data_IF_399840125359
#
_entry.id   IF_399840125359
#
_cell.length_a   1.000
_cell.length_b   1.000
_cell.length_c   1.000
_cell.angle_alpha   90.00
_cell.angle_beta   90.00
_cell.angle_gamma   90.00
#
_symmetry.space_group_name_H-M   'P 1'
#
loop_
_entity.id
_entity.type
_entity.pdbx_description
1 polymer ?
#
# COMPACT_ATOMS: atom_id res chain seq x y z
N UNK A 1 2.30 3.99 -0.42
CA UNK A 1 1.53 4.16 -1.79
C UNK A 1 2.20 3.71 -3.08
N UNK A 2 1.60 3.58 -4.10
CA UNK A 2 2.34 3.20 -5.38
C UNK A 2 1.07 3.44 -6.69
N UNK A 3 2.31 4.18 -7.58
CA UNK A 3 1.17 4.49 -8.46
C UNK A 3 0.59 3.71 -9.35
N UNK A 4 -0.68 4.20 -9.87
CA UNK A 4 -1.43 3.81 -10.66
C UNK A 4 -0.93 3.61 -11.96
N UNK A 5 -1.41 2.66 -12.66
CA UNK A 5 -0.70 2.27 -14.33
C UNK A 5 -0.58 3.90 -15.19
N UNK A 6 -1.89 4.33 -15.80
CA UNK A 6 -1.93 5.67 -16.36
C UNK A 6 -2.66 6.63 -15.89
N UNK A 7 -1.37 8.10 -15.36
CA UNK A 7 -2.05 8.93 -15.04
C UNK A 7 -2.15 10.38 -15.65
N UNK A 8 -1.66 10.07 -16.55
CA UNK A 8 -1.15 11.57 -17.73
C UNK A 8 -2.98 11.69 -18.40
N UNK A 9 -3.57 10.47 -18.42
CA UNK A 9 -4.72 10.51 -19.09
C UNK A 9 -5.77 11.48 -19.10
N UNK A 10 -5.63 12.06 -17.35
CA UNK A 10 -6.28 12.62 -16.31
C UNK A 10 -5.91 14.32 -16.73
N UNK A 11 -4.45 14.59 -17.05
CA UNK A 11 -4.52 16.01 -17.23
C UNK A 11 -5.04 16.44 -18.59
N UNK A 12 -5.45 16.58 -19.31
CA UNK A 12 -6.56 16.72 -20.52
C UNK A 12 -8.33 16.43 -19.70
N UNK A 13 -8.13 15.65 -19.19
CA UNK A 13 -9.71 15.45 -18.67
C UNK A 13 -9.97 16.82 -17.60
N UNK A 14 -8.98 16.94 -16.76
CA UNK A 14 -9.40 17.90 -15.56
C UNK A 14 -8.48 19.38 -16.04
N UNK A 15 -8.47 19.29 -17.73
CA UNK A 15 -7.81 20.70 -17.89
C UNK A 15 -6.47 21.43 -17.26
N UNK A 16 -5.82 20.38 -17.16
CA UNK A 16 -4.30 20.19 -16.26
C UNK A 16 -2.73 20.51 -17.04
N UNK A 17 -3.71 20.52 -18.81
CA UNK A 17 -2.10 19.95 -19.39
C UNK A 17 -0.83 20.84 -19.35
N UNK A 18 -0.93 21.84 -18.39
CA UNK A 18 0.22 22.69 -18.06
C UNK A 18 0.98 22.34 -16.56
N UNK A 19 0.27 21.33 -16.22
CA UNK A 19 0.86 20.77 -14.97
C UNK A 19 2.40 19.93 -15.29
N UNK A 20 3.17 20.45 -14.39
CA UNK A 20 4.31 19.71 -14.36
C UNK A 20 4.36 18.19 -13.62
N UNK A 21 3.68 17.75 -12.40
CA UNK A 21 3.36 16.80 -12.11
C UNK A 21 1.97 16.62 -11.97
N UNK A 22 1.67 15.29 -12.11
CA UNK A 22 0.41 14.20 -12.41
C UNK A 22 0.22 13.12 -11.86
N UNK A 23 -0.04 12.51 -10.34
CA UNK A 23 0.47 11.48 -10.30
C UNK A 23 -0.93 10.46 -9.40
N UNK A 24 -1.43 10.09 -9.86
CA UNK A 24 -2.50 9.00 -9.52
C UNK A 24 -2.02 7.64 -8.64
N UNK A 25 -2.49 7.45 -7.22
CA UNK A 25 -2.02 6.52 -6.58
C UNK A 25 -2.90 5.51 -5.91
N UNK A 26 -2.55 4.57 -5.43
CA UNK A 26 -3.53 3.53 -4.11
C UNK A 26 -2.84 3.29 -3.21
N UNK A 27 -3.39 3.08 -2.19
CA UNK A 27 -3.27 3.53 -0.80
C UNK A 27 -3.10 2.26 0.05
N UNK A 28 -2.06 1.60 0.58
CA UNK A 28 -2.05 0.30 1.19
C UNK A 28 -1.21 0.11 2.54
N UNK A 29 -1.78 -0.53 3.27
CA UNK A 29 -0.68 -0.70 4.72
C UNK A 29 0.73 -1.07 3.89
N UNK A 30 1.62 -0.72 4.76
CA UNK A 30 3.13 -1.20 4.85
C UNK A 30 3.46 -2.05 4.16
N UNK A 31 2.75 -3.22 4.78
CA UNK A 31 3.11 -4.51 4.63
C UNK A 31 2.89 -5.45 3.45
N UNK A 32 1.47 -4.54 2.63
CA UNK A 32 1.25 -5.26 1.92
C UNK A 32 1.90 -5.74 0.55
N UNK A 33 3.06 -4.48 0.16
CA UNK A 33 3.95 -4.41 -0.76
C UNK A 33 4.83 -5.69 -0.32
N UNK A 34 5.57 -5.46 0.88
CA UNK A 34 6.53 -6.86 1.24
C UNK A 34 5.75 -7.91 0.75
N UNK A 35 4.55 -8.99 1.25
CA UNK A 35 3.86 -9.53 1.58
C UNK A 35 3.32 -9.89 -0.08
N UNK A 36 2.72 -8.84 -1.23
CA UNK A 36 2.18 -9.29 -2.30
C UNK A 36 4.12 -9.75 -2.91
N UNK A 37 5.30 -8.85 -2.58
CA UNK A 37 6.39 -9.02 -3.48
C UNK A 37 6.55 -10.87 -3.43
N UNK A 38 6.70 -10.83 -2.06
CA UNK A 38 7.11 -12.55 -2.16
C UNK A 38 5.81 -13.38 -2.78
N UNK A 39 5.01 -13.12 -2.84
CA UNK A 39 3.67 -13.91 -3.62
C UNK A 39 4.20 -13.69 -5.24
N UNK A 40 4.33 -12.79 -5.80
CA UNK A 40 5.23 -13.37 -6.50
C UNK A 40 6.75 -13.95 -6.87
N UNK A 41 7.33 -13.77 -6.16
CA UNK A 41 8.50 -14.36 -6.09
C UNK A 41 8.62 -16.08 -6.33
N UNK A 42 7.64 -16.02 -5.26
CA UNK A 42 7.32 -17.62 -5.15
C UNK A 42 6.19 -18.10 -6.33
N UNK A 43 6.05 -17.40 -7.20
CA UNK A 43 5.39 -17.51 -8.63
C UNK A 43 3.82 -17.96 -8.63
N UNK A 44 3.07 -17.67 -7.35
CA UNK A 44 1.25 -17.63 -7.21
C UNK A 44 0.59 -16.84 -8.10
N UNK A 45 1.02 -16.00 -8.86
CA UNK A 45 0.47 -14.90 -9.71
C UNK A 45 0.33 -15.41 -10.70
N UNK A 46 0.98 -16.43 -11.49
CA UNK A 46 0.99 -17.14 -12.78
C UNK A 46 -0.63 -17.35 -13.17
N UNK A 47 -1.34 -17.46 -14.09
CA UNK A 47 -2.25 -17.72 -14.76
C UNK A 47 -2.64 -19.00 -15.46
N UNK A 48 -1.46 -19.74 -15.72
CA UNK A 48 -1.20 -20.77 -16.55
C UNK A 48 -1.66 -22.01 -15.75
N UNK A 49 -2.71 -22.70 -16.09
CA UNK A 49 -3.63 -23.92 -15.60
C UNK A 49 -2.61 -24.92 -15.18
N UNK A 50 -2.51 -25.32 -14.24
CA UNK A 50 -0.88 -26.15 -13.88
C UNK A 50 -1.44 -27.16 -12.48
N UNK A 51 -2.50 -27.23 -11.91
CA UNK A 51 -2.85 -28.30 -10.98
C UNK A 51 -4.01 -28.58 -10.84
N UNK A 52 -4.32 -29.82 -11.20
CA UNK A 52 -5.47 -30.36 -10.21
C UNK A 52 -6.01 -30.53 -9.26
N UNK A 53 -6.67 -29.92 -8.81
CA UNK A 53 -6.89 -29.81 -7.29
C UNK A 53 -8.67 -30.38 -6.80
N UNK A 54 -9.01 -31.43 -7.60
CA UNK A 54 -10.21 -31.83 -6.81
C UNK A 54 -9.68 -33.63 -5.65
N UNK A 55 -10.36 -33.27 -4.95
CA UNK A 55 -9.92 -34.40 -3.94
C UNK A 55 -8.84 -33.73 -3.04
N UNK A 56 -8.26 -32.41 -3.29
CA UNK A 56 -7.02 -31.63 -2.97
C UNK A 56 -7.36 -30.59 -1.33
N UNK A 57 -6.68 -30.57 -0.51
CA UNK A 57 -6.42 -29.34 0.32
C UNK A 57 -6.09 -28.88 0.03
N UNK A 58 -6.10 -27.43 0.87
CA UNK A 58 -5.30 -26.19 0.27
C UNK A 58 -3.80 -26.54 0.41
N UNK A 59 -3.74 -27.09 1.48
CA UNK A 59 -2.09 -27.30 1.84
C UNK A 59 -1.66 -28.31 0.77
N UNK A 60 -1.98 -29.37 0.30
CA UNK A 60 -1.86 -30.06 -0.85
C UNK A 60 -1.45 -29.22 -2.06
N UNK A 61 -1.95 -28.66 -2.70
CA UNK A 61 -2.35 -28.13 -3.51
C UNK A 61 -1.04 -27.16 -3.14
N UNK A 62 -1.05 -26.16 -2.29
CA UNK A 62 0.42 -25.11 -2.01
C UNK A 62 1.74 -25.29 -1.74
N UNK A 63 1.91 -26.94 -1.23
CA UNK A 63 2.61 -27.97 -0.88
C UNK A 63 3.32 -28.51 -2.13
N UNK A 64 2.20 -28.97 -2.96
CA UNK A 64 2.78 -29.01 -4.85
C UNK A 64 3.33 -28.04 -5.53
N UNK A 65 2.87 -26.70 -5.26
CA UNK A 65 3.15 -25.60 -5.99
C UNK A 65 5.13 -24.90 -5.03
N UNK A 66 4.68 -24.86 -3.97
CA UNK A 66 6.55 -25.05 -3.64
C UNK A 66 7.33 -25.55 -3.85
N UNK A 67 7.24 -27.17 -3.78
CA UNK A 67 7.66 -28.36 -3.99
C UNK A 67 8.10 -27.95 -5.67
N UNK A 68 7.94 -27.52 -6.36
CA UNK A 68 7.72 -27.05 -7.74
C UNK A 68 8.83 -25.84 -7.95
N UNK A 69 8.77 -25.02 -6.86
CA UNK A 69 9.08 -23.65 -7.52
C UNK A 69 10.08 -23.38 -6.08
N UNK A 70 10.93 -24.65 -5.80
CA UNK A 70 12.11 -24.20 -4.65
C UNK A 70 11.90 -23.53 -3.48
N UNK A 71 10.81 -23.41 -2.66
CA UNK A 71 10.63 -23.35 -1.73
C UNK A 71 11.44 -23.19 -0.60
N UNK A 72 12.19 -24.22 -0.36
CA UNK A 72 13.10 -24.59 0.71
C UNK A 72 14.47 -23.23 0.26
N UNK A 73 14.77 -23.60 -1.23
CA UNK A 73 16.44 -22.96 -1.85
C UNK A 73 15.67 -21.53 -1.22
N UNK A 74 13.97 -21.18 -1.30
CA UNK A 74 13.90 -19.71 -1.37
C UNK A 74 13.87 -19.29 0.32
N UNK A 75 12.93 -19.75 0.97
CA UNK A 75 13.06 -19.71 2.15
C UNK A 75 14.76 -19.37 3.11
N UNK A 76 15.88 -20.15 2.53
CA UNK A 76 17.16 -20.34 2.77
C UNK A 76 17.65 -19.06 2.37
N UNK A 77 17.64 -18.47 1.16
CA UNK A 77 18.26 -17.41 0.13
C UNK A 77 17.86 -16.24 1.05
N UNK A 78 16.44 -16.18 1.45
CA UNK A 78 15.90 -15.35 2.19
C UNK A 78 16.82 -14.90 3.66
N UNK A 79 16.52 -15.82 4.42
CA UNK A 79 16.92 -16.08 5.28
C UNK A 79 18.35 -15.63 5.54
N UNK A 80 19.59 -16.16 4.75
CA UNK A 80 21.02 -15.98 4.20
C UNK A 80 20.95 -14.47 3.53
N UNK A 81 20.81 -13.74 2.92
CA UNK A 81 20.47 -12.52 2.41
C UNK A 81 20.30 -11.36 3.71
N UNK A 82 19.54 -11.88 4.56
CA UNK A 82 18.74 -11.48 5.80
C UNK A 82 20.28 -10.93 6.76
N UNK A 83 20.60 -12.21 7.07
CA UNK A 83 21.53 -12.56 7.81
C UNK A 83 22.82 -12.24 7.39
N UNK A 84 23.31 -11.64 6.27
CA UNK A 84 24.61 -10.70 5.80
C UNK A 84 24.14 -9.57 5.85
N UNK A 85 22.82 -8.92 5.60
CA UNK A 85 22.50 -7.11 5.81
C UNK A 85 22.09 -7.58 7.56
N UNK A 86 22.06 -7.60 8.24
CA UNK A 86 21.75 -7.55 9.60
C UNK A 86 23.06 -7.89 10.43
N UNK A 87 24.07 -8.72 10.13
CA UNK A 87 25.23 -8.41 10.27
C UNK A 87 26.35 -7.52 10.35
N UNK A 88 26.42 -6.92 8.65
CA UNK A 88 26.78 -5.95 8.49
C UNK A 88 26.53 -4.92 8.69
N UNK A 89 25.20 -4.57 9.10
CA UNK A 89 24.75 -3.71 10.29
C UNK A 89 24.80 -3.07 11.21
N UNK A 90 24.93 -4.63 12.66
CA UNK A 90 25.01 -5.17 13.32
C UNK A 90 26.70 -4.57 13.55
N UNK A 91 27.62 -5.16 12.73
CA UNK A 91 28.98 -4.94 13.19
C UNK A 91 29.04 -3.59 12.81
N UNK A 92 28.54 -2.72 11.93
CA UNK A 92 29.04 -1.02 12.15
C UNK A 92 28.26 -0.62 13.41
N UNK A 93 27.22 -1.01 13.65
CA UNK A 93 26.47 0.03 14.60
C UNK A 93 27.58 -0.51 16.47
N UNK A 94 28.16 -2.21 16.25
CA UNK A 94 28.86 -2.22 17.24
C UNK A 94 30.09 -1.77 16.99
N UNK A 95 30.43 -1.36 16.01
CA UNK A 95 31.77 -0.55 15.81
C UNK A 95 31.94 1.05 15.98
N UNK A 96 30.63 1.57 15.86
CA UNK A 96 30.56 2.67 16.34
C UNK A 96 30.22 2.86 17.87
N UNK A 97 29.38 1.53 18.36
CA UNK A 97 29.05 1.73 20.19
C UNK A 97 30.64 1.71 20.90
N UNK A 98 31.39 1.16 19.86
CA UNK A 98 32.70 0.09 20.50
C UNK A 98 34.10 1.80 20.37
N UNK A 99 33.93 3.01 19.28
CA UNK A 99 34.40 3.95 19.15
C UNK A 99 33.90 4.81 20.40
N UNK A 100 32.72 5.08 21.01
CA UNK A 100 31.99 5.92 21.30
C UNK A 100 32.24 5.00 22.85
N UNK A 101 32.64 4.33 23.49
CA UNK A 101 33.47 3.49 24.90
C UNK A 101 34.25 3.86 24.59
N UNK A 102 35.37 3.56 23.44
CA UNK A 102 37.03 4.09 23.89
C UNK A 102 37.31 5.13 24.23
N UNK A 103 36.20 6.24 23.13
CA UNK A 103 36.74 7.76 23.31
C UNK A 103 35.61 8.41 25.10
N UNK A 104 34.93 7.57 25.78
CA UNK A 104 34.34 7.83 26.82
C UNK A 104 35.55 7.53 27.99
N UNK A 105 36.14 6.39 27.56
CA UNK A 105 37.10 5.88 28.24
C UNK A 105 38.23 6.58 28.18
N UNK A 106 38.81 7.85 27.27
CA UNK A 106 40.33 8.37 26.79
C UNK A 106 39.52 9.67 27.45
N UNK A 107 38.43 9.42 27.78
CA UNK A 107 37.82 11.57 28.83
C UNK A 107 37.81 12.16 27.53
N UNK A 108 37.51 12.24 25.85
CA UNK A 108 37.59 12.57 24.47
C UNK A 108 35.79 12.87 24.76
N UNK A 109 35.79 14.42 24.56
CA UNK A 109 34.34 14.59 24.39
C UNK A 109 34.01 14.55 22.68
N UNK A 110 32.54 13.18 22.93
CA UNK A 110 32.34 12.83 21.68
C UNK A 110 31.63 14.12 20.63
N UNK A 111 31.70 14.00 19.73
CA UNK A 111 30.85 15.06 18.65
C UNK A 111 29.53 14.33 18.47
N UNK A 112 28.36 15.19 18.72
CA UNK A 112 26.81 15.05 18.85
C UNK A 112 26.57 14.44 17.20
N UNK A 113 27.21 15.27 16.48
CA UNK A 113 27.17 15.27 14.88
C UNK A 113 28.58 14.96 14.49
N UNK A 114 28.34 14.48 12.36
CA UNK A 114 29.74 14.52 11.89
C UNK A 114 28.94 14.84 10.51
N UNK A 115 30.34 16.20 9.75
CA UNK A 115 29.79 16.43 8.60
C UNK A 115 29.80 15.00 7.58
N UNK A 116 28.73 14.15 6.80
CA UNK A 116 28.62 13.67 5.42
C UNK A 116 28.42 14.32 4.50
N UNK A 117 28.32 13.86 3.28
CA UNK A 117 28.38 14.46 1.74
C UNK A 117 26.92 13.46 1.42
N UNK A 118 25.98 13.68 0.81
CA UNK A 118 24.91 13.64 0.23
C UNK A 118 25.37 13.33 -0.98
N UNK A 119 24.22 11.91 -1.65
CA UNK A 119 24.77 11.36 -3.01
C UNK A 119 24.67 12.23 -3.95
N UNK A 120 24.10 14.03 -4.11
CA UNK A 120 24.64 14.54 -4.75
C UNK A 120 25.95 15.94 -4.30
N UNK A 121 26.96 15.27 -3.45
CA UNK A 121 28.37 15.56 -2.80
C UNK A 121 28.14 16.85 -1.84
N UNK A 122 26.81 17.38 -1.80
CA UNK A 122 26.73 18.34 -0.66
C UNK A 122 27.16 17.74 0.92
N UNK A 123 27.66 18.35 1.80
CA UNK A 123 28.06 18.35 3.17
C UNK A 123 26.87 18.65 3.95
N UNK A 124 26.14 17.56 4.50
CA UNK A 124 25.18 17.65 5.71
C UNK A 124 25.93 17.26 6.90
N UNK A 125 25.16 17.81 8.51
CA UNK A 125 25.60 17.19 9.19
C UNK A 125 24.26 16.55 9.84
N UNK A 126 25.25 15.31 10.32
CA UNK A 126 24.33 14.52 10.29
C UNK A 126 24.39 14.09 11.96
N UNK A 127 23.63 13.82 12.75
CA UNK A 127 23.68 13.54 14.09
C UNK A 127 23.34 12.31 14.32
N UNK A 128 24.70 11.50 15.70
CA UNK A 128 24.94 10.52 15.87
C UNK A 128 23.77 9.35 15.91
N UNK A 129 22.48 9.75 16.99
CA UNK A 129 21.50 9.09 17.62
C UNK A 129 20.45 9.50 16.52
N UNK A 130 20.40 9.79 15.42
CA UNK A 130 19.87 9.70 14.25
C UNK A 130 19.95 8.43 13.50
N UNK A 131 21.19 8.50 13.17
CA UNK A 131 21.89 7.64 12.57
C UNK A 131 21.41 5.57 13.32
N UNK A 132 21.64 6.25 14.93
CA UNK A 132 21.62 4.97 15.68
C UNK A 132 20.06 4.45 15.77
N UNK A 133 18.81 5.68 15.62
CA UNK A 133 17.47 5.80 15.97
C UNK A 133 17.26 4.94 14.28
N UNK A 134 17.99 5.35 13.52
CA UNK A 134 17.38 5.17 11.81
C UNK A 134 17.93 2.94 11.83
N UNK A 135 19.17 3.04 12.08
CA UNK A 135 19.64 1.96 11.62
C UNK A 135 19.03 0.81 13.25
N UNK A 136 18.68 1.56 14.42
CA UNK A 136 17.86 0.36 15.24
C UNK A 136 16.35 -0.29 14.65
N UNK A 137 15.52 0.68 13.81
CA UNK A 137 14.30 0.96 13.51
C UNK A 137 14.67 -0.19 12.72
N UNK A 138 15.50 0.15 11.41
CA UNK A 138 15.59 -0.84 9.93
C UNK A 138 15.82 -2.45 10.52
N UNK A 139 16.80 -2.31 11.59
CA UNK A 139 17.28 -3.70 12.09
C UNK A 139 15.73 -4.27 12.61
N UNK A 140 14.93 -3.64 13.53
CA UNK A 140 13.83 -3.87 14.05
C UNK A 140 12.90 -4.53 13.35
N UNK A 141 12.85 -3.67 11.78
CA UNK A 141 12.01 -3.80 10.66
C UNK A 141 11.91 -4.81 10.41
N UNK A 142 13.34 -5.23 9.85
CA UNK A 142 13.81 -6.71 9.41
C UNK A 142 13.65 -7.36 10.16
N UNK A 143 13.67 -7.78 11.61
CA UNK A 143 13.10 -8.84 12.10
C UNK A 143 12.08 -8.98 12.48
N UNK A 144 11.07 -7.77 12.26
CA UNK A 144 9.39 -8.63 11.92
C UNK A 144 9.01 -8.97 10.65
N UNK A 145 9.80 -8.22 9.26
CA UNK A 145 9.08 -8.72 7.84
C UNK A 145 9.68 -10.57 8.01
N UNK A 146 10.99 -10.95 8.85
CA UNK A 146 11.23 -12.25 8.44
C UNK A 146 9.81 -13.48 9.36
N UNK A 147 9.45 -12.90 10.60
CA UNK A 147 8.47 -13.73 11.35
C UNK A 147 6.91 -13.46 10.60
N UNK A 148 6.93 -12.08 10.04
CA UNK A 148 5.99 -11.80 9.11
C UNK A 148 5.66 -12.58 7.82
N UNK A 149 6.57 -12.95 7.16
CA UNK A 149 6.28 -13.84 6.38
C UNK A 149 5.75 -15.23 6.36
N UNK A 150 6.83 -16.23 7.04
CA UNK A 150 6.05 -17.42 7.52
C UNK A 150 4.47 -17.65 7.93
N UNK A 151 4.16 -16.03 8.98
CA UNK A 151 2.65 -15.94 9.43
C UNK A 151 1.60 -15.75 8.52
N UNK A 152 2.24 -14.70 7.75
CA UNK A 152 0.87 -14.31 5.96
C UNK A 152 0.47 -15.87 5.45
N UNK A 153 1.94 -16.94 5.20
CA UNK A 153 1.79 -17.85 4.37
C UNK A 153 0.51 -19.00 5.08
N UNK A 154 1.12 -19.30 6.15
CA UNK A 154 0.50 -20.05 7.16
C UNK A 154 -0.90 -19.74 7.00
N UNK A 155 -1.23 -18.32 6.91
CA UNK A 155 -2.46 -17.56 7.32
C UNK A 155 -3.23 -17.88 6.47
N UNK A 156 -2.83 -17.85 4.83
CA UNK A 156 -3.24 -18.21 3.62
C UNK A 156 -3.20 -19.11 3.71
N UNK A 157 -2.64 -20.67 4.48
CA UNK A 157 -3.44 -22.04 4.61
C UNK A 157 -2.36 -23.01 4.00
N UNK A 158 -1.06 -22.55 4.36
CA UNK A 158 0.19 -23.77 4.09
C UNK A 158 0.12 -24.86 4.80
N UNK A 159 -0.71 -24.60 6.03
CA UNK A 159 -1.11 -26.03 6.55
C UNK A 159 -2.56 -26.14 6.64
N UNK A 160 -3.05 -25.69 6.14
CA UNK A 160 -5.01 -26.06 5.73
C UNK A 160 -5.01 -27.73 5.21
N UNK A 161 -5.37 -28.11 6.15
CA UNK A 161 -5.68 -29.18 5.70
C UNK A 161 -7.19 -29.58 5.30
N UNK A 162 -7.95 -28.77 6.28
CA UNK A 162 -10.11 -28.89 6.18
C UNK A 162 -10.40 -28.60 4.95
N UNK A 163 -9.61 -27.25 4.49
CA UNK A 163 -10.42 -26.76 3.19
C UNK A 163 -10.12 -27.46 1.72
N UNK A 164 -10.63 -28.13 1.36
CA UNK A 164 -10.91 -28.64 0.07
C UNK A 164 -11.39 -27.55 -1.26
N UNK A 165 -10.20 -27.91 -2.04
CA UNK A 165 -10.05 -26.78 -3.24
C UNK A 165 -11.65 -26.81 -4.18
N UNK A 166 -11.00 -28.45 -4.62
CA UNK A 166 -12.28 -28.83 -5.60
C UNK A 166 -12.38 -27.85 -6.97
N UNK A 167 -11.79 -27.28 -7.43
CA UNK A 167 -11.93 -26.61 -8.95
C UNK A 167 -11.87 -26.86 -10.03
N UNK A 168 -11.46 -28.29 -10.25
CA UNK A 168 -11.04 -28.99 -11.48
C UNK A 168 -9.35 -28.45 -11.56
N UNK A 169 -8.95 -28.47 -12.82
CA UNK A 169 -7.75 -27.46 -13.51
C UNK A 169 -7.49 -26.21 -13.09
N UNK A 170 -6.29 -25.71 -12.00
CA UNK A 170 -6.42 -24.13 -11.90
C UNK A 170 -4.88 -24.05 -12.24
N UNK A 171 -4.70 -22.49 -12.13
CA UNK A 171 -3.62 -21.60 -12.43
C UNK A 171 -2.99 -21.78 -10.76
N UNK A 172 -1.91 -21.47 -10.29
CA UNK A 172 -1.47 -20.90 -9.44
C UNK A 172 -2.35 -19.62 -8.64
N UNK A 173 -2.68 -18.76 -9.62
CA UNK A 173 -4.04 -17.27 -9.41
C UNK A 173 -4.80 -17.76 -8.78
N UNK A 174 -5.49 -18.95 -9.54
CA UNK A 174 -6.76 -19.29 -9.07
C UNK A 174 -6.77 -19.85 -7.68
N UNK A 175 -5.70 -20.60 -7.44
CA UNK A 175 -5.79 -21.16 -6.30
C UNK A 175 -4.92 -19.90 -4.97
N UNK A 176 -4.18 -19.03 -5.08
CA UNK A 176 -4.17 -17.90 -3.97
C UNK A 176 -5.40 -16.75 -4.30
N UNK A 177 -5.94 -16.65 -5.23
CA UNK A 177 -7.60 -16.20 -4.98
C UNK A 177 -8.64 -17.04 -4.44
N UNK A 178 -8.07 -18.23 -4.38
CA UNK A 178 -9.47 -18.99 -3.19
C UNK A 178 -9.06 -18.93 -2.28
N UNK A 179 -7.31 -18.97 -1.67
CA UNK A 179 -7.18 -18.62 -0.56
C UNK A 179 -7.38 -17.42 -0.22
N UNK A 180 -6.99 -16.41 -0.79
CA UNK A 180 -7.83 -14.95 -0.43
C UNK A 180 -9.20 -14.69 0.19
N UNK A 181 -10.12 -15.48 -1.30
CA UNK A 181 -11.53 -15.42 -0.53
C UNK A 181 -11.73 -16.22 0.60
N UNK A 182 -11.12 -17.10 1.53
CA UNK A 182 -11.60 -17.65 2.08
C UNK A 182 -10.84 -17.66 3.34
N UNK A 183 -9.67 -16.31 3.29
CA UNK A 183 -9.20 -16.43 5.03
C UNK A 183 -8.86 -15.19 4.83
N UNK A 184 -9.29 -14.02 3.75
CA UNK A 184 -8.93 -12.76 4.23
C UNK A 184 -10.25 -11.86 3.81
N UNK A 185 -11.65 -12.21 3.57
CA UNK A 185 -12.90 -12.45 3.81
C UNK A 185 -13.17 -11.04 4.74
N UNK A 186 -13.42 -9.95 5.21
CA UNK A 186 -13.95 -9.78 6.41
C UNK A 186 -15.40 -10.55 6.85
N UNK A 187 -15.13 -10.96 8.39
CA UNK A 187 -16.31 -11.09 8.94
C UNK A 187 -17.21 -10.39 9.55
N UNK A 188 -18.21 -10.85 10.18
CA UNK A 188 -19.66 -10.06 10.22
C UNK A 188 -19.36 -9.00 10.97
N UNK A 189 -18.65 -8.37 11.47
CA UNK A 189 -18.43 -7.65 12.61
C UNK A 189 -17.12 -6.88 12.24
N UNK A 190 -16.26 -7.02 11.07
CA UNK A 190 -15.50 -6.55 10.99
C UNK A 190 -16.24 -5.24 9.78
N UNK A 191 -14.91 -4.09 9.87
CA UNK A 191 -15.10 -2.70 9.13
C UNK A 191 -14.34 -2.43 8.24
N UNK A 192 -14.17 -1.73 7.39
CA UNK A 192 -13.69 -1.57 5.99
C UNK A 192 -13.62 0.19 6.57
N UNK A 193 -12.97 0.61 5.29
CA UNK A 193 -12.59 2.03 5.43
C UNK A 193 -12.15 2.59 4.14
N UNK A 194 -12.39 3.39 3.74
CA UNK A 194 -12.02 4.23 2.41
C UNK A 194 -11.36 5.50 2.96
N UNK A 195 -9.99 5.60 2.71
CA UNK A 195 -9.16 6.83 2.41
C UNK A 195 -8.59 7.08 0.69
N UNK A 196 -9.31 8.93 0.87
CA UNK A 196 -8.64 9.34 -0.54
C UNK A 196 -8.09 10.47 0.06
N UNK A 197 -6.64 10.84 -0.87
CA UNK A 197 -6.22 12.56 -0.49
C UNK A 197 -6.32 13.06 -1.90
N UNK A 198 -6.02 14.01 -1.87
CA UNK A 198 -6.31 14.71 -3.23
C UNK A 198 -4.78 15.97 -2.67
N UNK A 199 -3.54 16.29 -3.45
CA UNK A 199 -3.02 17.03 -3.07
C UNK A 199 -2.58 17.76 -4.36
N UNK A 200 -2.52 19.14 -4.21
CA UNK A 200 -2.77 19.83 -5.25
C UNK A 200 -1.77 21.61 -5.02
N UNK A 201 -0.50 21.61 -5.61
CA UNK A 201 0.27 22.77 -5.73
C UNK A 201 -0.40 23.48 -6.63
N UNK A 202 -0.33 24.90 -6.37
CA UNK A 202 -0.73 25.64 -7.34
C UNK A 202 -0.26 26.91 -7.14
N UNK A 203 0.38 27.69 -7.97
CA UNK A 203 1.19 29.08 -8.58
C UNK A 203 -0.17 30.21 -8.60
N UNK A 204 -0.14 31.04 -7.65
CA UNK A 204 -0.77 32.21 -8.54
C UNK A 204 0.05 32.86 -9.32
N UNK A 205 -1.07 33.63 -10.59
CA UNK A 205 -0.55 34.49 -11.81
C UNK A 205 0.58 35.69 -11.54
N UNK A 206 0.94 36.20 -10.45
CA UNK A 206 1.67 37.14 -9.96
C UNK A 206 2.92 36.42 -9.91
N UNK A 207 4.10 36.92 -10.31
CA UNK A 207 5.05 36.44 -10.34
C UNK A 207 5.89 36.55 -9.28
N UNK A 208 6.63 35.89 -8.56
CA UNK A 208 7.16 35.89 -7.19
C UNK A 208 5.60 35.61 -5.85
N UNK A 209 5.14 34.88 -6.31
CA UNK A 209 3.89 34.53 -4.60
C UNK A 209 4.41 33.28 -4.41
N UNK A 210 4.78 32.70 -3.03
CA UNK A 210 4.84 31.35 -2.69
C UNK A 210 3.88 30.93 -3.61
N UNK A 211 4.65 29.60 -3.64
CA UNK A 211 3.44 28.52 -4.05
C UNK A 211 2.40 27.72 -2.60
N UNK A 212 1.07 27.54 -3.69
CA UNK A 212 0.46 26.88 -2.11
C UNK A 212 -0.49 25.84 -2.53
N UNK A 213 -0.59 25.32 -1.22
CA UNK A 213 -0.96 23.53 -1.41
C UNK A 213 -2.55 23.94 -1.02
N UNK A 214 -3.06 22.93 -0.92
CA UNK A 214 -4.45 22.38 -0.69
C UNK A 214 -4.09 20.86 -0.65
N UNK A 215 -4.46 20.62 0.83
CA UNK A 215 -4.79 18.77 0.74
C UNK A 215 -6.41 18.80 1.14
N UNK A 216 -7.03 17.95 0.17
CA UNK A 216 -8.37 17.58 0.43
C UNK A 216 -8.50 15.81 0.64
N UNK A 217 -8.99 15.52 2.10
CA UNK A 217 -9.22 14.46 2.49
C UNK A 217 -10.48 14.08 2.82
N UNK A 218 -10.84 12.58 2.34
CA UNK A 218 -12.03 11.14 2.81
C UNK A 218 -11.32 10.41 3.71
N UNK A 219 -12.25 10.33 4.94
CA UNK A 219 -11.96 9.04 5.57
C UNK A 219 -13.54 8.58 5.46
N UNK A 220 -13.98 7.64 5.09
CA UNK A 220 -14.86 6.95 5.13
C UNK A 220 -15.26 5.76 6.01
N UNK A 221 -15.52 5.17 7.19
CA UNK A 221 -15.50 3.82 7.68
C UNK A 221 -16.49 3.33 7.61
N UNK A 222 -16.64 1.65 7.35
CA UNK A 222 -17.48 0.65 7.15
C UNK A 222 -18.03 0.54 8.97
N UNK A 223 -19.94 0.56 8.38
CA UNK A 223 -20.12 -0.06 9.96
C UNK A 223 -20.06 -1.68 10.19
N UNK A 224 -20.77 -2.80 9.20
CA UNK A 224 -20.48 -4.15 9.18
C UNK A 224 -19.83 -4.58 8.13
N UNK A 225 -19.64 -5.73 7.83
CA UNK A 225 -18.89 -6.52 6.86
C UNK A 225 -20.49 -6.50 5.18
N UNK A 226 -21.59 -5.91 5.44
CA UNK A 226 -22.32 -5.69 4.98
C UNK A 226 -22.23 -4.61 4.80
N UNK A 227 -22.42 -3.31 5.23
CA UNK A 227 -23.10 -2.25 5.34
C UNK A 227 -21.01 -1.45 5.01
N UNK A 228 -20.43 -1.48 3.84
CA UNK A 228 -19.21 -1.08 3.90
C UNK A 228 -18.86 0.20 3.23
N UNK A 229 -18.01 0.89 3.83
CA UNK A 229 -17.48 2.17 3.05
C UNK A 229 -17.20 2.27 2.18
N UNK A 230 -16.75 1.04 1.25
CA UNK A 230 -16.98 0.71 -0.55
C UNK A 230 -18.16 0.60 -0.58
N UNK A 231 -18.88 0.25 -0.35
CA UNK A 231 -20.58 -0.15 -0.79
C UNK A 231 -21.20 1.16 -0.74
N UNK A 232 -20.72 2.39 0.41
CA UNK A 232 -21.10 3.38 0.17
C UNK A 232 -20.82 4.21 -0.53
N UNK A 233 -19.80 4.43 -0.74
CA UNK A 233 -18.71 5.79 -1.62
C UNK A 233 -18.95 4.67 -3.06
N UNK A 234 -19.26 4.09 -3.50
CA UNK A 234 -19.39 3.41 -4.97
C UNK A 234 -21.07 3.24 -5.13
N UNK A 235 -22.27 2.83 -4.19
CA UNK A 235 -23.49 2.51 -4.85
C UNK A 235 -23.64 4.11 -4.39
N UNK A 236 -24.03 4.66 -3.53
CA UNK A 236 -24.49 6.23 -3.54
C UNK A 236 -24.98 7.21 -4.47
N UNK A 237 -23.47 7.28 -4.74
CA UNK A 237 -23.10 8.48 -6.06
C UNK A 237 -23.62 7.95 -7.53
N UNK A 238 -23.98 6.49 -7.42
CA UNK A 238 -24.67 6.04 -8.65
C UNK A 238 -26.38 6.24 -8.27
N UNK A 239 -27.03 6.10 -7.35
CA UNK A 239 -28.51 6.33 -6.68
C UNK A 239 -28.62 7.62 -6.20
N UNK A 240 -27.72 8.68 -5.92
CA UNK A 240 -27.89 10.08 -5.72
C UNK A 240 -28.10 10.57 -7.45
N UNK A 241 -26.86 10.06 -8.41
CA UNK A 241 -26.85 10.25 -9.77
C UNK A 241 -28.30 10.26 -10.42
N UNK A 242 -28.46 8.82 -10.37
CA UNK A 242 -30.01 8.43 -11.33
C UNK A 242 -31.38 8.48 -10.55
N UNK A 243 -31.29 9.42 -9.15
CA UNK A 243 -32.61 10.25 -8.61
C UNK A 243 -32.54 11.69 -9.66
N UNK A 244 -31.32 12.16 -9.23
CA UNK A 244 -31.27 13.90 -9.34
C UNK A 244 -31.58 13.61 -11.15
N UNK A 245 -31.50 12.52 -12.17
CA UNK A 245 -31.43 12.55 -13.84
C UNK A 245 -33.26 12.13 -13.74
N UNK A 246 -33.64 11.69 -12.91
CA UNK A 246 -35.74 11.17 -13.08
C UNK A 246 -36.10 12.19 -12.36
N UNK A 247 -35.61 13.27 -11.41
CA UNK A 247 -36.35 14.62 -10.95
C UNK A 247 -36.03 15.46 -11.64
N UNK A 248 -34.95 15.36 -13.06
CA UNK A 248 -34.61 16.19 -13.83
C UNK A 248 -33.74 17.39 -13.57
N UNK A 249 -32.87 17.37 -12.14
CA UNK A 249 -32.03 17.92 -11.96
C UNK A 249 -30.63 17.88 -12.78
N UNK A 250 -30.51 16.91 -13.23
CA UNK A 250 -29.53 16.84 -14.29
C UNK A 250 -30.43 16.23 -15.57
N UNK A 251 -29.85 16.97 -16.70
CA UNK A 251 -30.60 17.53 -17.70
C UNK A 251 -29.24 17.01 -18.96
N UNK A 252 -28.48 17.25 -18.68
CA UNK A 252 -27.56 16.74 -19.80
C UNK A 252 -27.48 15.05 -20.42
N UNK A 253 -27.62 15.18 -21.76
CA UNK A 253 -28.12 14.02 -22.75
C UNK A 253 -26.33 13.55 -23.24
N UNK A 254 -26.45 12.26 -23.97
CA UNK A 254 -25.43 11.99 -24.38
C UNK A 254 -24.57 10.93 -23.26
N UNK A 255 -23.41 9.93 -23.61
CA UNK A 255 -22.51 9.15 -22.73
C UNK A 255 -21.73 10.04 -21.89
N UNK A 256 -22.07 10.42 -20.87
CA UNK A 256 -21.45 11.42 -19.71
C UNK A 256 -20.46 10.91 -18.54
N UNK A 257 -19.44 11.45 -18.50
CA UNK A 257 -18.99 11.75 -17.48
C UNK A 257 -18.57 11.92 -16.09
N UNK A 258 -18.49 12.25 -14.51
CA UNK A 258 -18.94 13.10 -13.87
C UNK A 258 -18.17 14.21 -13.68
N UNK A 259 -18.00 14.84 -14.95
CA UNK A 259 -16.72 15.76 -15.15
C UNK A 259 -17.43 17.57 -15.21
N UNK A 260 -18.48 17.13 -14.76
CA UNK A 260 -19.46 18.83 -15.30
C UNK A 260 -19.63 18.99 -14.28
N UNK A 261 -20.31 20.44 -13.78
CA UNK A 261 -20.66 21.04 -12.53
C UNK A 261 -21.91 20.39 -12.11
N UNK A 262 -22.30 20.39 -13.41
CA UNK A 262 -24.03 20.08 -13.35
C UNK A 262 -24.44 18.46 -12.82
N UNK A 263 -23.29 17.75 -12.90
CA UNK A 263 -23.55 17.16 -12.07
C UNK A 263 -22.91 16.01 -11.21
N UNK A 264 -21.78 17.00 -10.90
CA UNK A 264 -20.96 16.80 -9.90
C UNK A 264 -21.31 18.16 -8.48
N UNK A 265 -21.37 19.18 -8.49
CA UNK A 265 -21.99 20.30 -7.37
C UNK A 265 -23.30 19.18 -6.78
N UNK A 266 -24.55 18.74 -7.65
CA UNK A 266 -25.97 18.14 -6.46
C UNK A 266 -25.17 17.31 -6.13
N UNK A 267 -24.49 15.84 -6.80
CA UNK A 267 -23.85 14.88 -6.31
C UNK A 267 -23.23 14.72 -4.53
N UNK A 268 -22.29 16.14 -5.16
CA UNK A 268 -21.14 16.45 -3.64
C UNK A 268 -22.41 16.88 -3.05
N UNK A 269 -23.00 17.43 -3.23
CA UNK A 269 -24.10 17.94 -1.96
C UNK A 269 -24.86 16.86 -1.12
N UNK A 270 -25.59 16.11 -2.23
CA UNK A 270 -26.26 15.22 -1.03
C UNK A 270 -25.19 13.86 -1.01
N UNK A 271 -24.50 13.53 -1.08
CA UNK A 271 -23.44 12.72 -0.30
C UNK A 271 -22.78 13.23 1.23
N UNK A 272 -22.80 14.65 0.88
CA UNK A 272 -22.22 15.53 2.27
C UNK A 272 -23.70 15.43 3.18
N UNK A 273 -24.91 15.46 2.89
CA UNK A 273 -25.83 14.71 4.30
C UNK A 273 -25.87 13.36 3.90
N UNK A 274 -25.17 12.68 3.53
CA UNK A 274 -25.07 11.38 4.28
C UNK A 274 -23.79 10.75 4.94
N UNK A 275 -23.15 11.86 4.97
CA UNK A 275 -21.59 11.84 5.79
C UNK A 275 -20.50 11.81 4.75
N UNK A 276 -20.12 11.82 3.46
CA UNK A 276 -19.53 11.61 2.87
C UNK A 276 -18.59 13.06 2.60
N UNK A 277 -17.88 13.38 2.68
CA UNK A 277 -17.73 14.64 2.35
C UNK A 277 -16.06 14.95 2.74
N UNK A 278 -15.67 15.88 1.84
CA UNK A 278 -14.20 16.14 2.04
C UNK A 278 -13.81 17.52 2.98
N UNK A 279 -12.57 16.92 3.72
CA UNK A 279 -11.61 17.96 4.74
C UNK A 279 -11.07 18.54 3.86
N UNK A 280 -10.78 19.95 3.75
CA UNK A 280 -9.98 20.72 2.82
C UNK A 280 -8.87 21.64 4.02
N UNK A 281 -7.34 21.20 3.35
CA UNK A 281 -6.47 22.38 4.40
C UNK A 281 -5.92 23.02 3.25
N UNK A 282 -5.38 24.45 3.80
CA UNK A 282 -4.70 24.98 3.20
C UNK A 282 -3.37 25.03 3.76
N UNK A 283 -2.22 25.18 2.82
CA UNK A 283 -1.03 25.85 3.65
C UNK A 283 -0.58 26.77 2.35
#
# INVERSE_FOLDING_TARGET
WYANRDSLSYTALYGLENTSTFIRTTLRHPDFMYGWRNIIELKLTDETPQYKTDGKSLQQVFKEHMDKHGFGEWVNQKLSERFEETKGLLENLMKLMDAENEAENEGEKIPSSFMAADDKGNLQEVEIDEVKNRAAAFLAHKMHEANLTLKQLFFLGLDDNDTMVNKGLCSPADILQFAFERKLALRPYDKDMIVMMHEIEFENSVAGTPKNKIESSLVVKGETSLHTAMAKTVGLPLGIAAKLILNGTIKMTGLRIPTAKEIYEPVLAELAANDITFIEKRY
#
